data_IF_027621796590
#
_entry.id   IF_027621796590
#
_cell.length_a   1.000
_cell.length_b   1.000
_cell.length_c   1.000
_cell.angle_alpha   90.00
_cell.angle_beta   90.00
_cell.angle_gamma   90.00
#
_symmetry.space_group_name_H-M   'P 1'
#
loop_
_entity.id
_entity.type
_entity.pdbx_description
1 polymer ?
#
# COMPACT_ATOMS: atom_id res chain seq x y z
N UNK A 1 -8.53 4.38 3.13
CA UNK A 1 -7.13 4.73 3.37
C UNK A 1 -6.26 4.18 4.49
N UNK A 2 -5.81 3.15 4.60
CA UNK A 2 -4.24 2.94 5.72
C UNK A 2 -2.97 3.72 5.20
N UNK A 3 -2.34 4.48 5.66
CA UNK A 3 -1.15 4.64 5.51
C UNK A 3 -0.70 4.78 6.41
N UNK A 4 0.97 4.06 6.53
CA UNK A 4 1.89 4.40 7.71
C UNK A 4 3.69 4.97 6.49
N UNK A 5 3.97 5.62 7.28
CA UNK A 5 4.97 6.10 7.05
C UNK A 5 6.14 5.83 8.12
N UNK A 6 7.09 5.37 7.76
CA UNK A 6 8.71 4.88 8.78
C UNK A 6 9.52 5.54 8.65
N UNK A 7 10.59 6.26 9.51
CA UNK A 7 12.33 6.01 8.99
C UNK A 7 12.66 4.67 7.82
N UNK A 8 13.96 5.37 7.64
CA UNK A 8 14.17 4.11 6.05
C UNK A 8 14.99 2.97 6.82
N UNK A 9 15.86 3.42 8.17
CA UNK A 9 16.33 2.35 8.66
C UNK A 9 14.97 0.71 9.13
N UNK A 10 13.72 1.32 9.24
CA UNK A 10 12.63 0.04 9.52
C UNK A 10 12.66 -0.72 8.42
N UNK A 11 13.07 -2.17 8.02
CA UNK A 11 12.64 -2.42 7.10
C UNK A 11 11.20 -3.17 7.12
N UNK A 12 11.04 -3.30 5.29
CA UNK A 12 9.64 -3.39 4.97
C UNK A 12 8.67 -4.37 5.91
N UNK A 13 9.04 -5.28 5.83
CA UNK A 13 8.43 -6.62 6.82
C UNK A 13 8.17 -6.31 8.27
N UNK A 14 9.60 -5.65 8.32
CA UNK A 14 8.61 -4.81 9.81
C UNK A 14 7.58 -3.97 9.84
N UNK A 15 7.40 -2.72 9.03
CA UNK A 15 6.70 -2.01 8.77
C UNK A 15 4.90 -2.69 8.65
N UNK A 16 5.53 -4.15 7.77
CA UNK A 16 4.02 -4.66 7.50
C UNK A 16 2.95 -4.57 8.47
N UNK A 17 3.31 -4.94 10.05
CA UNK A 17 2.28 -4.85 10.93
C UNK A 17 2.12 -3.86 11.73
N UNK A 18 2.87 -2.63 11.46
CA UNK A 18 2.46 -1.83 11.34
C UNK A 18 1.12 -1.04 10.74
N UNK A 19 0.79 -1.18 9.67
CA UNK A 19 -0.46 -1.18 8.59
C UNK A 19 -1.47 -2.58 8.91
N UNK A 20 -0.97 -3.38 9.38
CA UNK A 20 -1.86 -4.82 9.55
C UNK A 20 -2.21 -4.85 11.29
N UNK A 21 -2.70 -3.39 11.50
CA UNK A 21 -3.21 -4.34 12.89
C UNK A 21 -4.79 -3.99 13.05
N UNK A 22 -5.40 -4.63 14.21
CA UNK A 22 -6.62 -4.75 14.63
C UNK A 22 -7.49 -3.32 14.07
N UNK A 23 -6.84 -2.22 14.27
CA UNK A 23 -7.35 -0.85 13.65
C UNK A 23 -7.36 -0.75 12.36
N UNK A 24 -7.00 -1.37 11.47
CA UNK A 24 -7.37 -1.77 9.50
C UNK A 24 -7.69 -2.29 10.06
N UNK A 25 -7.75 -3.71 10.44
CA UNK A 25 -9.08 -4.49 10.38
C UNK A 25 -10.56 -4.12 10.59
N UNK A 26 -10.46 -3.60 11.41
CA UNK A 26 -12.02 -2.71 11.74
C UNK A 26 -12.48 -1.67 10.80
N UNK A 27 -11.85 -0.98 10.55
CA UNK A 27 -12.21 -0.10 9.21
C UNK A 27 -12.26 -0.61 8.12
N UNK A 28 -11.74 -1.10 7.90
CA UNK A 28 -11.47 -2.60 6.42
C UNK A 28 -11.52 -4.36 6.68
N UNK A 29 -13.15 -4.50 6.88
CA UNK A 29 -13.17 -5.63 7.25
C UNK A 29 -13.83 -6.74 6.06
N UNK A 30 -13.98 -5.90 4.99
CA UNK A 30 -13.92 -6.19 3.88
C UNK A 30 -12.72 -7.03 2.94
N UNK A 31 -11.34 -6.87 3.82
CA UNK A 31 -9.89 -7.29 3.18
C UNK A 31 -10.01 -8.69 3.21
N UNK A 32 -9.98 -9.53 2.18
CA UNK A 32 -10.34 -10.92 1.58
C UNK A 32 -8.81 -11.35 1.78
N UNK A 33 -8.04 -10.84 1.05
CA UNK A 33 -6.27 -11.38 0.20
C UNK A 33 -5.35 -9.68 0.83
N UNK A 34 -4.31 -9.74 0.77
CA UNK A 34 -3.21 -9.08 0.70
C UNK A 34 -2.09 -9.80 -0.01
N UNK A 35 -1.62 -8.63 -0.98
CA UNK A 35 -0.67 -9.14 -1.59
C UNK A 35 0.52 -8.16 -1.72
N UNK A 36 1.76 -8.84 -1.62
CA UNK A 36 2.78 -8.78 -1.18
C UNK A 36 3.95 -8.95 -2.22
N UNK A 37 4.74 -8.42 -1.89
CA UNK A 37 6.28 -9.31 -2.67
C UNK A 37 7.21 -9.62 -2.03
N UNK A 38 8.18 -10.18 -2.56
CA UNK A 38 8.72 -10.89 -1.80
C UNK A 38 9.82 -10.98 -0.56
N UNK A 39 9.66 -9.77 -0.41
CA UNK A 39 10.50 -8.80 0.48
C UNK A 39 9.60 -9.52 2.05
N UNK A 40 8.12 -9.40 1.85
CA UNK A 40 7.27 -9.32 3.17
C UNK A 40 7.49 -10.96 3.19
N UNK A 41 8.06 -11.74 2.92
CA UNK A 41 8.18 -13.47 3.02
C UNK A 41 8.89 -13.56 4.41
N UNK A 42 8.30 -14.42 5.04
CA UNK A 42 8.67 -14.80 6.82
C UNK A 42 7.39 -14.74 7.95
N UNK A 43 7.95 -15.30 9.25
CA UNK A 43 6.94 -16.00 9.87
C UNK A 43 6.37 -14.72 10.96
N UNK A 44 7.08 -13.62 10.61
CA UNK A 44 6.96 -12.27 11.19
C UNK A 44 5.47 -11.48 10.80
N UNK A 45 5.79 -11.59 8.98
CA UNK A 45 4.62 -11.18 8.46
C UNK A 45 3.38 -12.17 8.32
N UNK A 46 3.84 -13.67 8.06
CA UNK A 46 2.60 -14.11 8.58
C UNK A 46 1.84 -14.05 9.83
N UNK A 47 2.67 -14.04 11.17
CA UNK A 47 2.16 -13.62 12.51
C UNK A 47 1.51 -12.55 12.24
N UNK A 48 1.85 -11.47 12.35
CA UNK A 48 0.69 -9.88 11.56
C UNK A 48 -0.27 -10.14 11.24
N UNK A 49 -0.30 -10.51 10.12
CA UNK A 49 -1.75 -11.36 9.00
C UNK A 49 -2.81 -11.96 10.13
N UNK A 50 -2.19 -13.05 10.36
CA UNK A 50 -3.40 -13.88 11.45
C UNK A 50 -3.76 -13.20 12.90
N UNK A 51 -3.03 -12.16 13.27
CA UNK A 51 -3.76 -11.00 14.08
C UNK A 51 -4.89 -10.23 13.57
N UNK A 52 -4.61 -10.11 12.02
CA UNK A 52 -5.74 -9.35 11.70
C UNK A 52 -7.02 -10.58 11.69
N UNK A 53 -7.17 -11.53 11.18
CA UNK A 53 -8.04 -12.36 11.36
C UNK A 53 -8.00 -13.23 9.66
N UNK A 54 -9.40 -13.44 9.27
CA UNK A 54 -9.04 -14.09 8.25
C UNK A 54 -8.60 -13.76 6.71
N UNK A 55 -7.83 -12.84 6.76
CA UNK A 55 -6.91 -12.28 5.21
C UNK A 55 -6.36 -13.39 4.87
N UNK A 56 -5.93 -13.95 3.44
CA UNK A 56 -5.05 -14.72 3.20
C UNK A 56 -3.69 -13.52 2.43
N UNK A 57 -2.58 -13.71 2.90
CA UNK A 57 -1.58 -13.27 2.37
C UNK A 57 -0.87 -14.09 1.21
N UNK A 58 -0.93 -13.42 0.25
CA UNK A 58 -0.64 -14.05 -1.41
C UNK A 58 0.98 -13.26 -1.65
N UNK A 59 1.76 -14.08 -1.43
CA UNK A 59 2.80 -13.67 -1.70
C UNK A 59 3.82 -13.24 -3.34
N UNK A 60 3.66 -12.73 -4.40
CA UNK A 60 3.99 -12.48 -5.58
C UNK A 60 5.10 -12.36 -5.73
N UNK A 61 5.56 -13.77 -5.90
CA UNK A 61 7.02 -13.97 -6.30
C UNK A 61 7.41 -14.22 -8.13
N UNK A 62 8.75 -13.57 -7.79
CA UNK A 62 9.01 -13.47 -9.35
C UNK A 62 9.61 -15.13 -9.90
N UNK A 63 8.88 -15.93 -10.27
CA UNK A 63 9.38 -17.38 -10.39
C UNK A 63 10.39 -17.49 -11.57
N UNK A 64 10.88 -16.22 -12.23
CA UNK A 64 12.21 -16.50 -13.11
C UNK A 64 13.03 -15.09 -13.44
N UNK A 65 13.80 -15.56 -13.17
CA UNK A 65 14.97 -14.30 -13.03
C UNK A 65 15.15 -13.88 -14.51
N UNK A 66 15.36 -14.51 -15.36
CA UNK A 66 15.56 -14.12 -16.69
C UNK A 66 14.19 -13.55 -17.75
N UNK A 67 13.19 -14.24 -17.63
CA UNK A 67 11.82 -14.20 -18.73
C UNK A 67 11.18 -12.86 -17.62
N UNK A 68 10.53 -11.98 -18.49
CA UNK A 68 10.07 -11.02 -18.29
C UNK A 68 8.58 -11.30 -18.15
N UNK A 69 8.10 -11.41 -16.70
CA UNK A 69 6.64 -11.90 -16.73
C UNK A 69 5.99 -10.77 -16.16
N UNK A 70 4.79 -10.42 -16.61
CA UNK A 70 3.98 -9.90 -16.25
C UNK A 70 3.51 -9.99 -15.03
N UNK A 71 3.68 -9.86 -13.79
CA UNK A 71 3.19 -10.25 -12.45
C UNK A 71 1.84 -10.10 -12.06
N UNK A 72 0.83 -10.43 -11.92
CA UNK A 72 -0.78 -10.37 -12.10
C UNK A 72 -0.23 -8.97 -10.28
N UNK A 73 -1.55 -8.46 -10.84
CA UNK A 73 -1.78 -7.60 -9.78
C UNK A 73 -1.00 -6.50 -9.06
N UNK A 74 0.58 -6.43 -9.65
CA UNK A 74 2.00 -5.46 -9.09
C UNK A 74 1.34 -4.31 -9.90
N UNK A 75 1.53 -4.41 -11.16
CA UNK A 75 0.49 -2.72 -11.44
C UNK A 75 -0.50 -2.25 -10.98
N UNK A 76 -0.97 -2.99 -10.20
CA UNK A 76 -1.87 -1.64 -9.50
C UNK A 76 -1.16 -1.05 -8.14
N UNK A 77 -0.04 -1.38 -7.53
CA UNK A 77 1.15 -0.90 -7.06
C UNK A 77 1.74 0.32 -7.08
N UNK A 78 2.15 -0.12 -8.64
CA UNK A 78 2.79 0.62 -9.39
C UNK A 78 2.24 1.92 -9.75
N UNK A 79 0.82 1.75 -10.38
CA UNK A 79 -0.09 2.75 -10.80
C UNK A 79 -0.08 3.70 -9.18
N UNK A 80 -0.48 3.25 -8.15
CA UNK A 80 -0.68 3.94 -6.94
C UNK A 80 0.44 4.67 -6.77
N UNK A 81 1.60 3.95 -6.28
CA UNK A 81 2.54 5.18 -6.09
C UNK A 81 2.63 6.03 -7.51
N UNK A 82 2.42 5.83 -8.44
CA UNK A 82 3.19 7.02 -10.10
C UNK A 82 1.98 7.66 -9.77
N UNK A 83 0.53 8.01 -9.28
CA UNK A 83 0.02 8.97 -8.56
C UNK A 83 0.36 9.71 -7.95
N UNK A 84 1.06 9.07 -6.74
CA UNK A 84 1.15 9.62 -5.41
C UNK A 84 2.59 10.54 -5.59
N UNK A 85 3.43 10.13 -6.43
CA UNK A 85 4.45 11.19 -7.42
C UNK A 85 4.01 11.92 -8.39
N UNK A 86 2.81 12.06 -8.46
CA UNK A 86 2.15 13.22 -9.55
C UNK A 86 2.20 14.57 -8.82
N UNK A 87 2.35 14.14 -7.67
CA UNK A 87 1.77 15.38 -6.55
C UNK A 87 3.35 16.00 -6.24
N UNK A 88 3.07 17.08 -7.06
CA UNK A 88 4.48 17.90 -6.57
C UNK A 88 5.34 17.30 -5.45
N UNK A 89 4.42 17.81 -4.61
CA UNK A 89 4.93 17.91 -2.62
C UNK A 89 5.60 16.83 -2.60
N UNK A 90 4.94 15.66 -3.03
CA UNK A 90 5.35 14.05 -2.69
C UNK A 90 6.36 13.18 -3.68
N UNK A 91 6.74 13.87 -4.75
CA UNK A 91 7.28 13.39 -5.88
C UNK A 91 8.98 13.84 -5.54
N UNK A 92 9.68 14.43 -4.41
CA UNK A 92 10.64 14.00 -3.41
C UNK A 92 10.23 14.03 -1.73
N UNK A 93 11.09 13.48 -1.35
CA UNK A 93 10.65 13.50 0.64
C UNK A 93 11.29 14.75 0.78
N UNK A 94 10.33 15.35 1.33
CA UNK A 94 10.54 17.04 1.69
C UNK A 94 10.14 16.81 3.38
N UNK A 95 9.22 15.65 3.78
CA UNK A 95 8.34 16.11 5.03
C UNK A 95 9.72 15.20 5.92
N UNK A 96 9.69 16.41 6.89
CA UNK A 96 10.67 16.07 8.49
C UNK A 96 9.74 14.82 8.87
N UNK A 97 8.40 14.90 9.06
CA UNK A 97 7.59 14.03 9.99
C UNK A 97 7.17 13.00 9.38
N UNK A 98 7.04 11.74 10.02
CA UNK A 98 6.16 10.79 8.96
C UNK A 98 4.88 10.87 8.98
N UNK A 99 4.31 11.56 10.19
CA UNK A 99 2.68 11.97 10.44
C UNK A 99 2.23 12.65 8.86
N UNK A 100 3.18 13.96 8.81
CA UNK A 100 3.02 15.10 8.28
C UNK A 100 3.06 14.12 6.36
N UNK A 101 4.03 13.74 6.40
CA UNK A 101 4.12 12.93 5.04
C UNK A 101 3.16 11.85 4.57
N UNK A 102 2.26 11.04 5.65
CA UNK A 102 1.08 10.17 5.78
C UNK A 102 0.01 11.52 5.33
N UNK A 103 0.13 12.97 5.65
CA UNK A 103 -0.81 13.28 5.40
C UNK A 103 -1.30 13.96 4.79
N UNK A 104 0.39 14.07 3.49
CA UNK A 104 0.10 14.63 2.68
C UNK A 104 -0.53 13.35 0.97
N UNK A 105 0.12 12.14 1.67
CA UNK A 105 -0.27 11.34 0.99
C UNK A 105 -1.79 10.93 1.13
N UNK A 106 -2.39 10.94 2.19
CA UNK A 106 -3.82 10.93 1.93
C UNK A 106 -4.38 11.89 1.98
N UNK A 107 -4.33 13.27 1.62
CA UNK A 107 -4.87 14.46 1.01
C UNK A 107 -4.80 13.90 -0.89
N UNK A 108 -3.47 13.50 -0.97
CA UNK A 108 -3.40 13.26 -3.08
C UNK A 108 -4.23 11.94 -3.15
N UNK A 109 -4.17 11.56 -2.48
CA UNK A 109 -5.35 10.36 -2.33
C UNK A 109 -7.16 10.97 -2.90
N UNK A 110 -7.09 11.59 -1.42
CA UNK A 110 -8.56 12.19 -1.80
C UNK A 110 -8.64 13.00 -3.20
N UNK A 111 -7.72 13.46 -3.32
CA UNK A 111 -7.92 14.64 -4.61
C UNK A 111 -7.97 13.47 -6.00
N UNK A 112 -7.62 12.66 -5.78
CA UNK A 112 -7.53 11.50 -7.39
C UNK A 112 -8.58 10.81 -7.14
N UNK A 113 -9.60 10.73 -5.93
CA UNK A 113 -11.11 10.07 -5.60
C UNK A 113 -11.83 10.87 -6.00
N UNK A 114 -11.88 12.38 -5.66
CA UNK A 114 -12.91 12.98 -6.08
C UNK A 114 -12.52 13.44 -7.65
N UNK A 115 -11.87 13.64 -8.22
CA UNK A 115 -11.46 13.32 -10.09
C UNK A 115 -12.19 12.65 -10.61
N UNK A 116 -12.14 11.18 -9.68
CA UNK A 116 -12.58 10.20 -10.41
C UNK A 116 -14.19 10.53 -10.41
N UNK A 117 -14.77 10.63 -9.34
CA UNK A 117 -16.22 10.71 -8.84
C UNK A 117 -17.00 11.89 -9.90
N UNK A 118 -15.88 13.05 -9.97
CA UNK A 118 -16.41 14.14 -10.73
C UNK A 118 -16.10 13.85 -12.24
N UNK A 119 -15.57 12.75 -12.95
CA UNK A 119 -15.17 11.98 -14.30
C UNK A 119 -16.14 11.18 -14.73
N UNK A 120 -17.04 10.38 -13.56
CA UNK A 120 -18.14 9.45 -14.22
C UNK A 120 -19.34 10.17 -14.21
N UNK A 121 -19.31 11.38 -13.19
CA UNK A 121 -20.76 12.37 -13.28
C UNK A 121 -21.21 12.85 -14.73
N UNK A 122 -20.29 12.48 -15.49
CA UNK A 122 -20.02 13.81 -16.45
C UNK A 122 -20.24 13.18 -17.87
N UNK A 123 -20.54 11.47 -17.83
CA UNK A 123 -20.32 10.54 -18.76
C UNK A 123 -21.81 9.80 -18.97
N UNK A 124 -22.74 10.94 -18.16
CA UNK A 124 -24.37 10.28 -18.32
C UNK A 124 -24.97 11.23 -18.59
#
# INVERSE_FOLDING_TARGET
MNVVVHPANVQDRDGARLVLDQRTRRLFPFIERIFADAGYQGAKTAAAIAKTGSSKLEIVKRNEPHRFVVLPKRWIVERTLAWISHNRRLARDFERYARSAAAFVRLAMIRIMLKRLTRSAHCS
#
